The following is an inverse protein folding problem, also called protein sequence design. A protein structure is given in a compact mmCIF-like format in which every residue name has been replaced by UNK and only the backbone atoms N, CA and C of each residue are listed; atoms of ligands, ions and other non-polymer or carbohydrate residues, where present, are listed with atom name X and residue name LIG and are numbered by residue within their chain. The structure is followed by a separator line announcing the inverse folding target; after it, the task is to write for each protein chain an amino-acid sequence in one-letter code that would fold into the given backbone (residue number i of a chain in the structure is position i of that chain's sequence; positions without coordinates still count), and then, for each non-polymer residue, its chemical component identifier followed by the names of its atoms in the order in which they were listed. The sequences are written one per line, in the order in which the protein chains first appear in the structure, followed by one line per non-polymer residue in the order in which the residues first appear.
data_IF_781521022124
#
_entry.id   IF_781521022124
#
_cell.length_a   1.000
_cell.length_b   1.000
_cell.length_c   1.000
_cell.angle_alpha   90.00
_cell.angle_beta   90.00
_cell.angle_gamma   90.00
#
_symmetry.space_group_name_H-M   'P 1'
#
loop_
_entity.id
_entity.type
_entity.pdbx_description
1 polymer ?
#
# COMPACT_ATOMS: atom_id res chain seq x y z
N UNK A 1 -16.03 10.30 36.61
CA UNK A 1 -15.65 12.14 36.30
C UNK A 1 -13.49 11.81 36.20
N UNK A 2 -13.36 12.59 35.71
CA UNK A 2 -11.94 13.43 35.43
C UNK A 2 -11.06 12.27 34.47
N UNK A 3 -11.13 12.63 33.52
CA UNK A 3 -10.04 12.92 32.19
C UNK A 3 -8.62 12.87 32.87
N UNK A 4 -7.28 11.84 32.40
CA UNK A 4 -6.20 11.64 32.43
C UNK A 4 -5.25 11.76 30.60
N UNK A 5 -4.98 12.93 30.31
CA UNK A 5 -4.37 13.18 29.40
C UNK A 5 -2.76 12.87 30.53
N UNK A 6 -1.72 12.05 29.48
CA UNK A 6 -0.42 11.60 29.09
C UNK A 6 0.40 12.31 28.57
N UNK A 7 0.92 13.59 28.55
CA UNK A 7 2.22 14.02 27.77
C UNK A 7 3.41 13.26 27.87
N UNK A 8 4.03 12.84 26.93
CA UNK A 8 5.31 12.82 27.06
C UNK A 8 6.37 13.62 26.38
N UNK A 9 7.36 14.33 26.55
CA UNK A 9 8.38 14.60 26.52
C UNK A 9 9.73 14.13 26.50
N UNK A 10 10.56 13.62 25.70
CA UNK A 10 11.96 13.38 26.17
C UNK A 10 12.86 14.66 25.66
N UNK A 11 13.63 14.81 27.47
CA UNK A 11 14.55 15.69 27.36
C UNK A 11 16.01 15.64 26.80
N UNK A 12 16.62 16.85 25.93
CA UNK A 12 17.87 16.61 25.93
C UNK A 12 18.79 17.51 26.63
N UNK A 13 19.55 16.60 27.38
CA UNK A 13 20.70 17.56 28.37
C UNK A 13 21.89 17.83 26.91
N UNK A 14 22.42 18.90 26.95
CA UNK A 14 23.58 19.30 26.68
C UNK A 14 24.16 19.80 27.51
N UNK A 15 25.45 19.25 27.79
CA UNK A 15 26.66 19.65 28.86
C UNK A 15 27.14 21.44 28.29
N UNK A 16 27.92 21.82 29.75
CA UNK A 16 28.16 23.37 29.17
C UNK A 16 29.46 23.53 29.20
N UNK A 17 29.86 24.36 28.32
CA UNK A 17 30.43 25.69 27.98
C UNK A 17 32.23 25.42 28.89
N UNK A 18 33.58 25.31 28.63
CA UNK A 18 34.44 25.33 29.55
C UNK A 18 34.97 26.86 30.05
N UNK A 19 35.46 27.43 30.65
CA UNK A 19 36.47 28.67 31.39
C UNK A 19 37.40 29.26 30.79
N UNK A 20 37.68 30.56 30.83
CA UNK A 20 38.46 31.48 31.20
C UNK A 20 38.17 32.75 31.46
N UNK A 21 39.23 33.07 32.40
CA UNK A 21 38.65 34.11 33.14
C UNK A 21 39.36 35.85 33.26
N UNK A 22 39.03 36.68 32.67
CA UNK A 22 39.82 37.86 32.86
C UNK A 22 39.06 39.77 32.98
N UNK A 23 39.53 40.55 33.51
CA UNK A 23 38.81 41.37 33.68
C UNK A 23 39.43 42.62 32.87
N UNK A 24 38.22 44.00 32.91
CA UNK A 24 38.49 44.91 31.92
C UNK A 24 37.81 46.12 31.99
N UNK A 25 37.14 47.15 32.30
CA UNK A 25 36.71 48.06 31.87
C UNK A 25 36.96 48.88 30.38
N UNK A 26 35.46 49.23 29.44
CA UNK A 26 35.98 50.54 29.20
C UNK A 26 34.98 50.73 27.51
N UNK A 27 33.90 51.92 27.43
CA UNK A 27 32.79 51.82 26.55
C UNK A 27 33.14 51.76 24.81
N UNK A 28 32.36 51.83 24.09
CA UNK A 28 31.13 51.67 23.09
C UNK A 28 31.19 51.57 21.90
N UNK A 29 30.30 49.81 21.41
CA UNK A 29 30.48 49.31 20.15
C UNK A 29 29.34 49.66 19.51
N UNK A 30 29.41 50.55 18.22
CA UNK A 30 28.38 50.76 17.61
C UNK A 30 27.56 49.74 17.12
N UNK A 31 26.22 49.89 16.69
CA UNK A 31 24.79 48.88 15.94
C UNK A 31 25.90 47.93 14.76
N UNK A 32 25.67 46.63 15.45
CA UNK A 32 25.87 45.86 14.04
C UNK A 32 24.81 45.13 13.44
N UNK A 33 24.57 44.25 12.66
CA UNK A 33 23.11 44.40 11.70
C UNK A 33 22.69 42.62 12.12
N UNK A 34 21.46 42.80 12.22
CA UNK A 34 20.49 41.35 12.75
C UNK A 34 21.09 40.71 11.46
N UNK A 35 21.06 39.58 12.42
CA UNK A 35 21.48 37.78 11.42
C UNK A 35 20.60 37.13 10.51
N UNK A 36 20.72 36.63 9.89
CA UNK A 36 19.20 36.16 8.78
C UNK A 36 18.86 34.82 9.90
N UNK A 37 17.53 34.95 10.01
CA UNK A 37 16.90 33.90 10.39
C UNK A 37 17.00 32.15 9.86
N UNK A 38 17.22 31.37 11.01
CA UNK A 38 17.01 29.80 10.20
C UNK A 38 15.91 29.88 9.34
N UNK A 39 16.07 29.12 7.94
CA UNK A 39 15.02 28.48 7.03
C UNK A 39 14.17 27.67 8.09
N UNK A 40 13.09 27.71 7.83
CA UNK A 40 12.09 27.01 8.63
C UNK A 40 12.02 25.17 7.69
N UNK A 41 12.83 24.19 8.34
CA UNK A 41 12.37 23.13 8.01
C UNK A 41 11.00 23.12 7.51
N UNK A 42 10.88 22.56 5.81
CA UNK A 42 9.93 22.05 5.06
C UNK A 42 9.17 20.36 6.26
N UNK A 43 8.45 20.29 6.43
CA UNK A 43 8.04 19.13 6.88
C UNK A 43 8.21 18.15 5.95
N UNK A 44 8.80 17.19 5.82
CA UNK A 44 8.99 16.00 4.56
C UNK A 44 7.41 15.47 4.61
N UNK A 45 7.47 15.21 2.95
CA UNK A 45 5.55 15.25 2.66
C UNK A 45 5.76 13.86 2.64
N UNK A 46 4.81 13.95 3.80
CA UNK A 46 4.60 11.86 3.66
C UNK A 46 3.76 12.01 2.27
N UNK A 47 4.04 10.60 1.36
CA UNK A 47 3.44 10.49 0.03
C UNK A 47 2.56 10.15 0.60
N UNK A 48 1.63 10.69 -0.31
CA UNK A 48 0.38 10.60 0.22
C UNK A 48 -0.18 9.47 -1.10
N UNK A 49 -0.82 8.53 -0.86
CA UNK A 49 -0.92 7.45 -1.53
C UNK A 49 -2.53 7.48 -2.24
N UNK A 50 -2.68 8.63 -2.77
CA UNK A 50 -4.11 9.57 -3.15
C UNK A 50 -3.95 10.48 -4.31
N UNK A 51 -2.68 10.33 -5.10
CA UNK A 51 -2.53 10.87 -6.91
C UNK A 51 -2.82 9.72 -7.76
N UNK A 52 -4.27 9.82 -7.72
CA UNK A 52 -4.76 9.04 -8.69
C UNK A 52 -5.07 7.55 -8.36
N UNK A 53 -5.88 6.84 -7.99
CA UNK A 53 -6.49 5.58 -7.60
C UNK A 53 -7.20 5.63 -9.01
N UNK A 54 -6.97 4.31 -9.74
CA UNK A 54 -7.47 3.88 -10.71
C UNK A 54 -8.47 2.55 -10.62
N UNK A 55 -10.00 2.96 -10.44
CA UNK A 55 -10.75 2.32 -10.31
C UNK A 55 -11.91 2.44 -11.10
N UNK A 56 -12.34 0.74 -10.79
CA UNK A 56 -13.34 0.48 -11.65
C UNK A 56 -13.33 0.07 -13.56
N UNK A 57 -11.64 -0.25 -13.64
CA UNK A 57 -11.31 -0.81 -14.74
C UNK A 57 -11.84 -1.64 -15.73
N UNK A 58 -11.64 -1.74 -16.30
CA UNK A 58 -12.11 -3.59 -17.48
C UNK A 58 -10.89 -4.51 -17.54
N UNK A 59 -11.10 -5.69 -17.43
CA UNK A 59 -10.22 -6.47 -17.37
C UNK A 59 -9.36 -6.24 -18.91
N UNK A 60 -8.56 -6.96 -19.06
CA UNK A 60 -7.53 -6.36 -19.72
C UNK A 60 -6.67 -5.20 -19.75
N UNK A 61 -7.40 -4.25 -19.03
CA UNK A 61 -6.93 -2.66 -18.61
C UNK A 61 -5.54 -2.61 -18.05
N UNK A 62 -4.67 -2.42 -18.21
CA UNK A 62 -3.46 -2.12 -16.88
C UNK A 62 -3.29 -1.04 -16.19
N UNK A 63 -3.25 -0.73 -14.66
CA UNK A 63 -3.02 0.04 -13.53
C UNK A 63 -1.63 0.36 -13.34
N UNK A 64 -0.89 1.67 -13.39
CA UNK A 64 0.13 1.95 -12.67
C UNK A 64 0.27 2.36 -11.43
N UNK A 65 0.08 2.00 -10.51
CA UNK A 65 0.21 2.06 -9.02
C UNK A 65 2.11 2.22 -8.62
N UNK A 66 2.06 3.32 -7.61
CA UNK A 66 2.96 3.71 -6.74
C UNK A 66 3.00 3.01 -5.42
N UNK A 67 4.07 2.59 -5.67
CA UNK A 67 4.56 1.60 -3.78
C UNK A 67 5.73 2.57 -3.89
N UNK A 68 5.94 1.42 -2.14
CA UNK A 68 6.73 2.90 -1.29
C UNK A 68 8.06 3.14 -1.91
N UNK A 69 8.68 1.92 -2.35
CA UNK A 69 10.08 1.96 -3.25
C UNK A 69 10.30 1.89 -4.59
N UNK A 70 9.00 2.01 -5.64
CA UNK A 70 8.56 2.78 -7.24
C UNK A 70 7.71 2.25 -7.68
N UNK A 71 7.34 1.93 -8.79
CA UNK A 71 6.03 2.09 -8.98
C UNK A 71 5.84 0.03 -10.15
N UNK A 72 4.65 0.00 -10.15
CA UNK A 72 4.28 -1.49 -10.58
C UNK A 72 2.81 -1.08 -11.45
N UNK A 73 2.95 -1.94 -12.19
CA UNK A 73 1.70 -2.11 -13.48
C UNK A 73 1.07 -3.46 -13.20
N UNK A 74 -0.14 -2.97 -12.60
CA UNK A 74 -1.14 -4.45 -12.36
C UNK A 74 -2.10 -4.75 -13.39
N UNK A 75 -2.13 -5.72 -13.94
CA UNK A 75 -3.34 -5.82 -15.12
C UNK A 75 -3.95 -7.03 -14.67
N UNK A 76 -5.59 -6.86 -14.20
CA UNK A 76 -5.84 -8.12 -14.30
C UNK A 76 -6.60 -8.34 -15.82
N UNK A 77 -6.05 -9.61 -16.49
CA UNK A 77 -6.04 -9.92 -17.79
C UNK A 77 -7.93 -11.11 -18.21
N UNK A 78 -7.85 -11.35 -17.31
CA UNK A 78 -9.52 -11.64 -16.59
C UNK A 78 -10.10 -11.83 -15.38
N UNK A 79 -11.30 -12.10 -15.21
CA UNK A 79 -12.02 -12.35 -14.44
C UNK A 79 -13.19 -13.70 -14.72
N UNK A 80 -13.10 -15.11 -14.11
CA UNK A 80 -14.09 -15.66 -14.34
C UNK A 80 -14.92 -16.23 -13.14
N UNK A 81 -16.14 -16.47 -13.17
CA UNK A 81 -16.93 -17.05 -12.21
C UNK A 81 -17.15 -18.35 -12.37
N UNK A 82 -17.69 -19.10 -11.01
CA UNK A 82 -17.96 -20.86 -10.67
C UNK A 82 -18.83 -20.59 -9.80
N UNK A 83 -19.89 -21.51 -10.20
CA UNK A 83 -20.62 -21.54 -9.30
C UNK A 83 -20.44 -23.29 -8.37
N UNK A 84 -19.67 -24.07 -9.21
CA UNK A 84 -19.29 -25.50 -9.39
C UNK A 84 -18.09 -25.29 -8.08
N UNK A 85 -17.75 -26.43 -7.77
CA UNK A 85 -16.76 -27.34 -7.30
C UNK A 85 -15.91 -27.18 -8.50
N UNK A 86 -14.32 -26.85 -8.38
CA UNK A 86 -13.44 -26.89 -9.50
C UNK A 86 -12.92 -28.62 -10.01
N UNK A 87 -13.48 -29.27 -9.24
CA UNK A 87 -13.17 -30.74 -9.84
C UNK A 87 -14.30 -31.82 -8.93
N UNK A 88 -14.05 -33.13 -9.40
CA UNK A 88 -15.03 -34.07 -8.48
C UNK A 88 -14.22 -34.13 -6.50
N UNK A 89 -12.96 -33.80 -6.46
CA UNK A 89 -12.35 -34.12 -5.04
C UNK A 89 -12.79 -32.76 -4.37
N UNK A 90 -13.18 -31.99 -4.90
CA UNK A 90 -13.11 -30.16 -4.53
C UNK A 90 -14.74 -29.94 -3.94
N UNK A 91 -14.76 -29.03 -3.18
CA UNK A 91 -16.02 -28.59 -2.24
C UNK A 91 -16.30 -27.33 -3.48
N UNK A 92 -17.52 -27.10 -3.17
CA UNK A 92 -17.76 -26.23 -4.39
C UNK A 92 -17.70 -24.77 -3.46
N UNK A 93 -18.19 -23.46 -4.00
CA UNK A 93 -18.09 -22.28 -3.29
C UNK A 93 -18.55 -22.36 -1.94
N UNK A 94 -18.47 -21.59 -0.82
CA UNK A 94 -19.14 -22.03 0.48
C UNK A 94 -19.88 -20.59 0.28
N UNK A 95 -19.61 -19.40 0.04
CA UNK A 95 -19.87 -18.62 0.04
C UNK A 95 -20.95 -18.39 -1.18
N UNK A 96 -21.21 -18.76 -2.50
CA UNK A 96 -22.05 -19.58 -3.69
C UNK A 96 -21.36 -19.56 -4.75
N UNK A 97 -20.51 -18.61 -5.12
CA UNK A 97 -19.65 -18.59 -6.61
C UNK A 97 -18.09 -17.93 -6.22
N UNK A 98 -17.21 -19.10 -7.01
CA UNK A 98 -16.00 -18.58 -6.70
C UNK A 98 -15.82 -17.38 -7.85
N UNK A 99 -14.96 -16.36 -7.98
CA UNK A 99 -14.12 -15.69 -8.63
C UNK A 99 -13.01 -16.21 -8.72
N UNK A 100 -12.65 -16.17 -10.31
CA UNK A 100 -11.37 -16.32 -10.48
C UNK A 100 -10.64 -15.30 -11.24
N UNK A 101 -9.74 -14.36 -10.66
CA UNK A 101 -8.98 -13.51 -11.45
C UNK A 101 -7.66 -14.23 -11.91
N UNK A 102 -7.67 -14.11 -13.10
CA UNK A 102 -6.10 -13.85 -13.90
C UNK A 102 -4.99 -12.47 -13.50
N UNK A 103 -3.65 -12.46 -13.20
CA UNK A 103 -3.15 -10.94 -12.67
C UNK A 103 -1.90 -11.42 -13.42
N UNK A 104 -1.27 -9.84 -13.99
CA UNK A 104 -0.13 -9.92 -14.17
C UNK A 104 0.58 -8.38 -13.09
N UNK A 105 1.48 -8.52 -12.33
CA UNK A 105 1.91 -7.59 -11.62
C UNK A 105 3.47 -7.66 -12.57
N UNK A 106 3.84 -6.26 -12.78
CA UNK A 106 4.88 -5.80 -13.72
C UNK A 106 5.65 -4.84 -12.54
N UNK A 107 7.18 -4.74 -12.18
CA UNK A 107 7.80 -3.75 -11.72
C UNK A 107 8.48 -2.73 -12.85
N UNK A 108 7.60 -1.59 -12.92
CA UNK A 108 7.84 -0.65 -14.01
C UNK A 108 10.02 -0.29 -13.41
N UNK A 109 9.35 0.59 -12.00
CA UNK A 109 10.85 0.99 -11.52
C UNK A 109 10.94 0.69 -10.04
N UNK A 110 12.12 0.57 -9.80
CA UNK A 110 12.91 0.32 -7.86
C UNK A 110 12.32 -1.39 -7.48
N UNK A 111 11.94 -1.56 -6.46
CA UNK A 111 11.77 -3.00 -5.94
C UNK A 111 10.24 -3.41 -5.56
N UNK A 112 9.20 -4.14 -5.92
CA UNK A 112 7.96 -4.58 -5.34
C UNK A 112 8.53 -5.89 -4.60
N UNK A 113 8.21 -6.39 -3.26
CA UNK A 113 7.58 -7.19 -2.71
C UNK A 113 6.04 -7.12 -2.92
N UNK A 114 5.52 -8.34 -2.80
CA UNK A 114 3.52 -8.78 -2.91
C UNK A 114 3.11 -10.09 -2.47
N UNK A 115 2.42 -10.34 -1.98
CA UNK A 115 1.58 -11.36 -1.76
C UNK A 115 -0.10 -11.61 -2.30
N UNK A 116 -0.61 -12.18 -2.16
CA UNK A 116 -1.74 -12.92 -2.76
C UNK A 116 -2.84 -11.60 -1.62
N UNK A 117 -2.56 -11.28 -0.79
CA UNK A 117 -3.23 -10.33 0.46
C UNK A 117 -3.69 -8.92 0.03
N UNK A 118 -2.97 -8.36 -0.71
CA UNK A 118 -2.76 -7.10 -1.47
C UNK A 118 -4.45 -7.07 -2.24
N UNK A 119 -4.35 -8.35 -2.58
CA UNK A 119 -6.47 -8.38 -3.38
C UNK A 119 -7.09 -8.73 -2.87
N UNK A 120 -8.31 -7.94 -3.16
CA UNK A 120 -9.59 -8.41 -2.19
C UNK A 120 -10.72 -8.42 -3.22
N UNK A 121 -12.36 -8.91 -3.34
CA UNK A 121 -13.01 -8.56 -3.77
C UNK A 121 -13.65 -7.76 -3.19
N UNK A 122 -14.07 -6.66 -3.68
CA UNK A 122 -15.33 -5.49 -3.01
C UNK A 122 -16.51 -5.86 -3.50
N UNK A 123 -17.54 -6.47 -3.39
CA UNK A 123 -18.64 -6.29 -3.42
C UNK A 123 -19.59 -4.81 -3.43
N UNK A 124 -20.54 -4.57 -4.08
CA UNK A 124 -21.36 -3.30 -4.51
C UNK A 124 -22.16 -2.79 -2.92
N UNK A 125 -22.67 -4.24 -2.32
CA UNK A 125 -22.97 -4.19 -1.04
C UNK A 125 -22.17 -3.62 -0.10
N UNK A 126 -20.65 -3.61 -0.37
CA UNK A 126 -19.68 -3.20 0.56
C UNK A 126 -19.14 -3.99 1.26
N UNK A 127 -19.55 -5.54 1.27
CA UNK A 127 -19.05 -6.65 1.55
C UNK A 127 -17.66 -7.38 1.08
N UNK A 128 -16.76 -7.76 1.78
CA UNK A 128 -14.80 -7.69 1.00
C UNK A 128 -15.24 -9.81 1.21
N UNK A 129 -14.03 -10.09 0.20
CA UNK A 129 -13.62 -11.42 0.26
C UNK A 129 -12.51 -11.23 -0.39
N UNK A 130 -11.20 -12.03 1.39
CA UNK A 130 -10.13 -12.40 1.15
C UNK A 130 -9.83 -13.46 -0.26
N UNK A 131 -8.65 -13.54 -0.09
CA UNK A 131 -8.51 -15.16 -1.66
C UNK A 131 -8.88 -16.14 -0.28
N UNK A 132 -10.22 -16.98 -1.23
CA UNK A 132 -10.19 -18.46 -1.05
C UNK A 132 -8.84 -19.20 -0.92
N UNK A 133 -8.69 -20.39 0.00
CA UNK A 133 -7.82 -21.16 0.14
C UNK A 133 -7.88 -21.75 -1.08
N UNK A 134 -7.00 -22.84 -0.87
CA UNK A 134 -6.74 -24.47 -2.04
C UNK A 134 -8.28 -25.00 -2.55
N UNK A 135 -8.77 -24.44 -3.27
CA UNK A 135 -10.04 -24.63 -4.00
C UNK A 135 -9.71 -25.86 -5.29
N UNK A 136 -8.60 -25.95 -5.73
CA UNK A 136 -8.84 -26.61 -6.98
C UNK A 136 -9.49 -26.15 -7.94
N UNK A 137 -9.63 -24.52 -7.89
CA UNK A 137 -9.80 -23.60 -8.79
C UNK A 137 -8.56 -22.91 -9.95
N UNK A 138 -7.35 -23.09 -9.43
CA UNK A 138 -6.00 -22.73 -10.49
C UNK A 138 -5.39 -23.67 -10.73
N UNK A 139 -4.30 -23.42 -12.14
CA UNK A 139 -3.88 -24.37 -12.48
C UNK A 139 -2.41 -23.49 -12.08
N UNK A 140 -1.92 -22.37 -12.62
CA UNK A 140 -1.27 -22.00 -12.14
C UNK A 140 -1.83 -20.41 -11.07
N UNK A 141 -1.49 -20.75 -9.82
CA UNK A 141 -2.16 -19.90 -8.40
C UNK A 141 -0.72 -18.61 -8.84
N UNK A 142 -1.41 -17.54 -8.26
CA UNK A 142 -0.51 -15.92 -8.34
C UNK A 142 0.62 -16.32 -7.51
N UNK A 143 2.01 -16.49 -7.48
CA UNK A 143 2.90 -16.36 -6.14
C UNK A 143 3.59 -14.89 -5.94
N UNK A 144 3.24 -15.11 -4.64
CA UNK A 144 4.26 -13.85 -4.11
C UNK A 144 5.50 -13.58 -4.79
N UNK A 145 5.63 -12.69 -4.48
CA UNK A 145 7.27 -12.36 -4.49
C UNK A 145 7.98 -11.51 -3.53
N UNK A 146 9.52 -11.46 -2.75
CA UNK A 146 9.97 -10.80 -2.16
C UNK A 146 11.28 -10.33 -3.15
N UNK A 147 10.70 -8.86 -3.01
CA UNK A 147 12.20 -7.95 -3.66
C UNK A 147 11.84 -8.05 -5.11
N UNK A 148 10.87 -8.37 -6.05
CA UNK A 148 10.71 -8.07 -7.25
C UNK A 148 11.41 -7.23 -8.08
N UNK A 149 12.81 -6.93 -8.63
CA UNK A 149 13.35 -6.19 -8.82
C UNK A 149 12.62 -5.23 -10.40
N UNK A 150 12.79 -4.00 -11.09
CA UNK A 150 12.41 -3.36 -12.22
C UNK A 150 12.76 -4.04 -13.55
N UNK A 151 11.44 -4.02 -14.38
CA UNK A 151 11.70 -5.20 -15.19
C UNK A 151 11.05 -6.89 -15.24
N UNK A 152 11.15 -7.20 -14.27
CA UNK A 152 10.28 -8.41 -13.84
C UNK A 152 8.70 -8.59 -13.70
N UNK A 153 8.50 -9.40 -13.99
CA UNK A 153 6.96 -9.68 -13.80
C UNK A 153 6.56 -11.12 -12.92
N UNK A 154 5.64 -11.03 -12.41
CA UNK A 154 4.66 -12.57 -12.08
C UNK A 154 3.40 -12.07 -12.48
N UNK A 155 2.91 -13.57 -13.20
CA UNK A 155 1.48 -14.09 -13.39
C UNK A 155 0.87 -15.14 -12.62
N UNK A 156 0.00 -14.88 -12.39
CA UNK A 156 -1.13 -16.04 -11.92
C UNK A 156 -2.37 -15.73 -11.56
N UNK A 157 -3.28 -17.04 -10.63
CA UNK A 157 -4.79 -16.82 -10.44
C UNK A 157 -4.71 -16.58 -8.98
N UNK A 158 -5.70 -16.05 -8.97
CA UNK A 158 -6.17 -15.42 -7.66
C UNK A 158 -7.99 -16.39 -7.67
N UNK A 159 -8.06 -16.87 -6.36
CA UNK A 159 -9.28 -17.18 -6.07
C UNK A 159 -10.38 -16.62 -4.58
N UNK A 160 -11.63 -16.29 -4.97
CA UNK A 160 -12.18 -15.55 -4.63
C UNK A 160 -13.37 -16.54 -4.23
N UNK A 161 -13.92 -16.23 -2.80
CA UNK A 161 -15.28 -17.14 -2.33
C UNK A 161 -16.27 -16.34 -1.92
N UNK A 162 -17.06 -15.76 -3.04
CA UNK A 162 -17.86 -14.46 -2.95
C UNK A 162 -19.59 -14.75 -3.15
N UNK A 163 -20.24 -14.08 -2.81
CA UNK A 163 -21.53 -13.78 -2.56
C UNK A 163 -22.23 -13.52 -3.44
N UNK A 164 -21.42 -12.33 -4.00
CA UNK A 164 -22.13 -11.75 -5.17
C UNK A 164 -20.66 -11.41 -6.13
N UNK A 165 -21.30 -11.70 -7.62
CA UNK A 165 -20.22 -11.26 -8.67
C UNK A 165 -20.36 -9.87 -9.75
N UNK A 166 -20.98 -9.38 -8.51
CA UNK A 166 -21.37 -7.51 -8.56
C UNK A 166 -20.47 -6.84 -7.67
N UNK A 167 -19.44 -6.70 -8.31
CA UNK A 167 -17.90 -5.85 -7.20
C UNK A 167 -17.21 -5.77 -8.36
N UNK A 168 -16.00 -5.44 -7.20
CA UNK A 168 -14.71 -5.40 -7.86
C UNK A 168 -13.79 -6.17 -7.47
N UNK A 169 -12.69 -6.61 -8.56
CA UNK A 169 -11.41 -6.69 -7.77
C UNK A 169 -10.48 -5.47 -7.32
N UNK A 170 -9.77 -5.48 -6.22
CA UNK A 170 -9.09 -4.60 -5.89
C UNK A 170 -7.89 -4.86 -5.51
N UNK A 171 -7.06 -4.01 -5.70
CA UNK A 171 -5.51 -3.99 -5.25
C UNK A 171 -4.90 -2.54 -4.09
N UNK A 172 -4.36 -2.91 -3.03
CA UNK A 172 -4.03 -1.74 -2.03
C UNK A 172 -2.25 -2.57 -1.99
N UNK A 173 -1.51 -2.01 -2.48
CA UNK A 173 -0.06 -2.51 -2.03
C UNK A 173 0.30 -2.64 -0.49
N UNK A 174 -0.46 -1.47 0.24
CA UNK A 174 -0.81 -1.01 1.68
C UNK A 174 -1.25 -2.21 2.33
N UNK A 175 -1.79 -3.24 1.99
CA UNK A 175 -3.37 -3.77 2.80
C UNK A 175 -4.03 -3.05 3.92
N UNK A 176 -4.12 -1.75 3.70
CA UNK A 176 -5.39 -0.94 4.03
C UNK A 176 -6.79 -1.32 3.32
N UNK A 177 -6.96 -1.92 2.70
CA UNK A 177 -7.88 -2.53 2.34
C UNK A 177 -8.41 -1.20 0.87
N UNK A 178 -7.95 -0.13 1.07
CA UNK A 178 -8.42 1.14 -0.15
C UNK A 178 -7.47 0.51 -1.12
N UNK A 179 -8.40 0.45 -1.64
CA UNK A 179 -7.89 -0.24 -3.79
C UNK A 179 -6.91 0.98 -3.77
N UNK A 180 -5.73 1.15 -4.72
CA UNK A 180 -5.00 2.46 -5.19
C UNK A 180 -5.68 1.62 -6.57
N UNK A 181 -6.06 0.17 -7.19
CA UNK A 181 -6.58 -0.25 -8.26
C UNK A 181 -7.88 -0.88 -8.61
N UNK A 182 -8.80 -0.90 -9.00
CA UNK A 182 -9.46 -1.81 -9.34
C UNK A 182 -10.03 -2.34 -10.62
N UNK A 183 -10.91 -3.08 -10.63
CA UNK A 183 -11.19 -4.18 -11.93
C UNK A 183 -12.66 -4.30 -11.79
N UNK A 184 -13.34 -4.41 -12.76
CA UNK A 184 -15.22 -4.77 -12.68
C UNK A 184 -15.41 -5.75 -13.90
N UNK A 185 -16.04 -6.50 -13.67
CA UNK A 185 -16.48 -7.65 -14.61
C UNK A 185 -16.48 -7.24 -15.83
#
# INVERSE_FOLDING_TARGET
MITYTRLWAPAFAVLLVGAVTACGSSDPKPAAPAAPVPASQAPSAAVSPSASAQLGLKPGTAATVPVQDGTVRVTVRSLKTRKTACGADWDPPANGVFVIADVLVEVTSGEFSFSGGEFQWLADDGTTADLAGFTGCTTSPLQGANGLPAGQKRAGQLVFDVKSTAGTLGFSPDLSGVPAASWRP
#
